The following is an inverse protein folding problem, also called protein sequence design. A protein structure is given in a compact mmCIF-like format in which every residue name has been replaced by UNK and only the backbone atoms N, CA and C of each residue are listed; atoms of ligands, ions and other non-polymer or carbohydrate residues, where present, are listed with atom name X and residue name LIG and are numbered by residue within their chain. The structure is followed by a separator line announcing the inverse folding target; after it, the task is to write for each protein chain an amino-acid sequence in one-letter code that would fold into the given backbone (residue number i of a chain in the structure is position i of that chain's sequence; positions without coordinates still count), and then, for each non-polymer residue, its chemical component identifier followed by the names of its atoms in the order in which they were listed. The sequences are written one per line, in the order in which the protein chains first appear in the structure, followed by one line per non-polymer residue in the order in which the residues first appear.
data_IF_962627063488
#
_entry.id   IF_962627063488
#
_cell.length_a   1.000
_cell.length_b   1.000
_cell.length_c   1.000
_cell.angle_alpha   90.00
_cell.angle_beta   90.00
_cell.angle_gamma   90.00
#
_symmetry.space_group_name_H-M   'P 1'
#
loop_
_entity.id
_entity.type
_entity.pdbx_description
1 polymer ?
#
# COMPACT_ATOMS: atom_id res chain seq x y z
N UNK A 1 10.43 6.34 11.46
CA UNK A 1 11.91 6.16 12.17
C UNK A 1 12.12 4.24 11.46
N UNK A 2 11.80 3.39 12.53
CA UNK A 2 11.77 2.31 11.95
C UNK A 2 10.82 1.77 11.32
N UNK A 3 10.63 0.30 10.73
CA UNK A 3 9.44 -0.51 10.38
C UNK A 3 8.30 -0.24 10.56
N UNK A 4 8.56 -0.54 12.25
CA UNK A 4 7.15 -0.21 12.91
C UNK A 4 6.95 1.33 13.04
N UNK A 5 7.39 2.27 12.71
CA UNK A 5 6.75 3.11 12.96
C UNK A 5 5.39 3.18 11.37
N UNK A 6 5.64 2.55 10.78
CA UNK A 6 4.29 2.41 9.81
C UNK A 6 2.90 2.46 10.79
N UNK A 7 2.87 2.53 11.97
CA UNK A 7 1.86 2.51 12.46
C UNK A 7 1.30 4.11 12.83
N UNK A 8 2.72 4.71 12.93
CA UNK A 8 2.23 6.57 12.95
C UNK A 8 2.15 6.99 11.92
N UNK A 9 2.71 6.39 10.39
CA UNK A 9 1.95 6.81 9.38
C UNK A 9 0.75 6.49 9.15
N UNK A 10 0.23 5.52 9.67
CA UNK A 10 -1.13 4.93 9.66
C UNK A 10 -2.20 6.04 10.14
N UNK A 11 -1.99 6.15 11.63
CA UNK A 11 -2.19 7.12 12.41
C UNK A 11 -2.77 8.66 12.07
N UNK A 12 -1.15 9.08 10.86
CA UNK A 12 -1.70 10.16 10.51
C UNK A 12 -2.40 10.67 9.38
N UNK A 13 -1.69 9.43 8.67
CA UNK A 13 -3.42 9.45 7.15
C UNK A 13 -5.03 9.21 7.90
N UNK A 14 -5.02 8.54 9.04
CA UNK A 14 -6.55 7.86 9.68
C UNK A 14 -7.18 9.79 10.25
N UNK A 15 -6.06 10.41 10.68
CA UNK A 15 -6.30 11.83 11.57
C UNK A 15 -6.70 12.15 10.48
N UNK A 16 -5.63 12.35 9.29
CA UNK A 16 -6.17 13.48 8.03
C UNK A 16 -7.71 13.53 7.46
N UNK A 17 -7.85 11.67 7.33
CA UNK A 17 -8.77 11.04 6.46
C UNK A 17 -10.20 12.00 7.74
N UNK A 18 -10.22 11.44 8.75
CA UNK A 18 -11.05 12.01 9.85
C UNK A 18 -11.57 13.61 9.61
N UNK A 19 -10.11 14.34 9.55
CA UNK A 19 -10.52 15.58 9.37
C UNK A 19 -10.74 16.52 8.33
N UNK A 20 -10.89 15.45 7.35
CA UNK A 20 -11.56 15.72 5.67
C UNK A 20 -12.94 14.89 5.85
N UNK A 21 -13.79 14.30 6.67
CA UNK A 21 -14.30 13.95 6.48
C UNK A 21 -14.52 12.65 5.39
N UNK A 22 -13.36 12.05 4.96
CA UNK A 22 -13.22 11.12 4.27
C UNK A 22 -12.65 9.80 4.29
N UNK A 23 -12.94 8.74 3.52
CA UNK A 23 -12.15 7.88 3.97
C UNK A 23 -10.52 7.89 3.42
N UNK A 24 -9.35 6.60 4.52
CA UNK A 24 -7.80 7.06 4.05
C UNK A 24 -8.15 6.59 2.25
N UNK A 25 -8.49 5.90 1.35
CA UNK A 25 -8.43 5.85 0.33
C UNK A 25 -8.76 6.97 -0.66
N UNK A 26 -9.70 7.92 -0.24
CA UNK A 26 -9.90 9.30 -0.49
C UNK A 26 -8.77 10.17 -0.55
N UNK A 27 -8.53 10.37 0.56
CA UNK A 27 -6.90 11.17 0.67
C UNK A 27 -5.54 11.46 -0.94
N UNK A 28 -5.42 12.47 -1.07
CA UNK A 28 -4.72 12.56 -1.94
C UNK A 28 -3.31 11.82 -1.58
N UNK A 29 -2.93 10.74 -1.48
CA UNK A 29 -2.14 9.55 -0.65
C UNK A 29 -2.07 8.67 -1.83
N UNK A 30 -0.60 8.44 -2.28
CA UNK A 30 -0.56 7.50 -3.04
C UNK A 30 1.01 6.76 -2.01
N UNK A 31 0.34 5.16 -2.25
CA UNK A 31 1.14 4.55 -1.40
C UNK A 31 2.00 3.03 -2.26
N UNK A 32 3.53 3.52 -2.46
CA UNK A 32 4.24 3.01 -2.86
C UNK A 32 5.29 2.41 -1.57
N UNK A 33 5.27 0.91 -1.45
CA UNK A 33 5.61 -0.02 -0.16
C UNK A 33 6.92 -0.66 -0.89
N UNK A 34 8.05 -0.15 -0.48
CA UNK A 34 9.16 -0.97 -0.76
C UNK A 34 9.81 -2.37 0.30
N UNK A 35 10.10 -3.45 -0.29
CA UNK A 35 10.02 -4.85 0.72
C UNK A 35 10.93 -5.17 0.59
N UNK A 36 11.67 -5.78 1.69
CA UNK A 36 12.63 -6.75 1.96
C UNK A 36 12.46 -8.08 2.53
N UNK A 37 12.09 -8.30 4.05
CA UNK A 37 11.89 -8.61 5.16
C UNK A 37 10.72 -9.16 5.44
N UNK A 38 10.20 -10.11 6.63
CA UNK A 38 8.82 -10.46 7.33
C UNK A 38 8.26 -9.45 7.33
N UNK A 39 9.25 -8.18 8.35
CA UNK A 39 8.32 -7.68 9.14
C UNK A 39 7.27 -6.39 8.19
N UNK A 40 7.81 -6.51 7.13
CA UNK A 40 7.38 -5.84 5.33
C UNK A 40 6.11 -6.24 5.02
N UNK A 41 6.21 -7.79 5.42
CA UNK A 41 4.74 -8.59 5.19
C UNK A 41 3.93 -8.06 6.04
N UNK A 42 4.00 -8.22 7.30
CA UNK A 42 3.12 -8.32 8.24
C UNK A 42 2.77 -6.14 8.10
N UNK A 43 3.25 -5.30 8.13
CA UNK A 43 3.01 -4.14 7.54
C UNK A 43 1.90 -3.94 6.19
N UNK A 44 2.35 -4.88 5.21
CA UNK A 44 1.51 -5.05 4.21
C UNK A 44 -0.30 -5.35 4.67
N UNK A 45 0.10 -7.05 5.29
CA UNK A 45 -1.37 -7.43 5.65
C UNK A 45 -2.01 -6.54 6.87
N UNK A 46 -1.09 -5.68 7.36
CA UNK A 46 -2.08 -4.35 8.51
C UNK A 46 -2.70 -3.22 7.16
N UNK A 47 -1.89 -2.93 6.28
CA UNK A 47 -2.44 -2.03 5.46
C UNK A 47 -3.66 -2.55 4.88
N UNK A 48 -3.82 -3.72 4.15
CA UNK A 48 -5.28 -4.62 4.05
C UNK A 48 -6.27 -4.83 5.09
N UNK A 49 -5.70 -4.91 6.29
CA UNK A 49 -6.68 -5.37 6.77
C UNK A 49 -7.40 -4.11 7.47
N UNK A 50 -6.74 -2.81 7.40
CA UNK A 50 -7.40 -1.51 7.62
C UNK A 50 -8.22 -1.12 5.66
N UNK A 51 -7.98 -1.98 5.30
CA UNK A 51 -8.95 -1.71 4.06
C UNK A 51 -8.20 -0.72 2.93
N UNK A 52 -6.94 -0.24 3.09
CA UNK A 52 -6.35 0.62 2.24
C UNK A 52 -6.23 -0.20 0.77
N UNK A 53 -6.08 0.34 0.08
CA UNK A 53 -6.25 -0.05 -1.59
C UNK A 53 -5.06 0.96 -2.50
N UNK A 54 -4.74 0.48 -3.60
CA UNK A 54 -3.95 1.16 -4.69
C UNK A 54 -2.59 1.18 -3.84
N UNK A 55 -2.09 0.47 -3.15
CA UNK A 55 -0.23 0.41 -2.99
C UNK A 55 0.22 -0.64 -4.41
N UNK A 56 1.13 0.28 -4.41
CA UNK A 56 2.45 -0.78 -5.37
C UNK A 56 3.28 -1.16 -4.89
N UNK A 57 3.96 -2.25 -4.51
CA UNK A 57 4.45 -3.17 -4.05
C UNK A 57 6.00 -3.18 -5.22
N UNK A 58 6.84 -3.34 -4.47
CA UNK A 58 8.12 -3.70 -5.10
C UNK A 58 9.52 -3.94 -3.87
N UNK A 59 10.69 -4.30 -4.44
CA UNK A 59 11.06 -3.80 -6.16
C UNK A 59 10.32 -5.23 -7.12
N UNK A 60 10.03 -6.59 -6.07
CA UNK A 60 9.45 -7.27 -7.35
C UNK A 60 8.33 -7.81 -6.05
N UNK A 61 7.64 -8.99 -6.74
CA UNK A 61 6.81 -9.20 -5.79
C UNK A 61 6.92 -10.59 -5.14
N UNK A 62 6.58 -10.57 -3.77
CA UNK A 62 6.65 -11.74 -2.99
C UNK A 62 6.54 -13.45 -3.89
N UNK A 63 8.01 -14.11 -3.83
CA UNK A 63 7.94 -15.20 -4.09
C UNK A 63 6.67 -16.50 -4.16
N UNK A 64 6.28 -16.13 -2.63
CA UNK A 64 5.52 -16.71 -1.61
C UNK A 64 3.79 -16.78 -2.05
N UNK A 65 4.00 -15.64 -2.83
CA UNK A 65 2.46 -15.71 -3.30
C UNK A 65 2.38 -16.23 -4.67
N UNK A 66 1.16 -17.17 -4.52
CA UNK A 66 0.98 -18.03 -5.59
C UNK A 66 0.05 -17.28 -6.76
N UNK A 67 0.02 -17.65 -7.56
CA UNK A 67 -1.21 -16.40 -8.89
C UNK A 67 -2.30 -16.50 -8.88
N UNK A 68 -2.91 -17.18 -8.14
CA UNK A 68 -4.39 -17.21 -6.94
C UNK A 68 -4.85 -16.20 -6.08
N UNK A 69 -3.51 -16.49 -5.35
CA UNK A 69 -3.64 -15.57 -4.33
C UNK A 69 -3.35 -13.84 -4.78
N UNK A 70 -2.70 -13.73 -6.04
CA UNK A 70 -1.95 -12.71 -6.41
C UNK A 70 -3.55 -12.07 -6.96
N UNK A 71 -4.38 -13.09 -7.90
CA UNK A 71 -5.64 -12.38 -8.06
C UNK A 71 -6.22 -11.58 -7.49
N UNK A 72 -6.36 -12.43 -5.94
CA UNK A 72 -7.61 -11.96 -4.66
C UNK A 72 -6.66 -10.39 -4.56
N UNK A 73 -5.84 -10.50 -4.44
CA UNK A 73 -4.97 -9.28 -3.70
C UNK A 73 -5.31 -8.10 -5.05
N UNK A 74 -5.31 -8.26 -5.86
CA UNK A 74 -5.50 -7.41 -7.28
C UNK A 74 -6.94 -7.12 -6.90
N UNK A 75 -7.96 -8.05 -7.23
CA UNK A 75 -9.24 -8.03 -7.46
C UNK A 75 -9.95 -6.95 -6.25
N UNK A 76 -9.43 -7.21 -4.91
CA UNK A 76 -10.28 -7.26 -3.56
C UNK A 76 -9.48 -5.85 -3.11
N UNK A 77 -8.27 -5.60 -3.26
CA UNK A 77 -7.13 -4.59 -2.78
C UNK A 77 -6.51 -3.55 -3.87
N UNK A 78 -6.29 -3.56 -5.31
CA UNK A 78 -5.87 -3.23 -5.91
C UNK A 78 -4.45 -3.55 -6.09
N UNK A 79 -4.04 -3.97 -5.53
CA UNK A 79 -2.43 -4.14 -5.36
C UNK A 79 -1.74 -4.03 -6.64
N UNK A 80 -0.84 -3.60 -7.00
CA UNK A 80 0.20 -3.16 -7.87
C UNK A 80 2.09 -3.60 -7.90
N UNK A 81 2.33 -4.13 -8.64
CA UNK A 81 3.76 -4.04 -8.78
C UNK A 81 4.00 -2.63 -9.77
N UNK A 82 5.46 -2.34 -8.83
CA UNK A 82 5.79 -0.88 -9.28
C UNK A 82 6.34 -1.40 -11.18
N UNK A 83 6.41 0.04 -11.96
CA UNK A 83 6.58 -0.09 -13.17
C UNK A 83 7.96 0.63 -13.54
N UNK A 84 7.80 1.60 -14.50
CA UNK A 84 8.95 2.54 -14.58
C UNK A 84 8.34 3.56 -13.32
N UNK A 85 9.64 4.56 -13.71
CA UNK A 85 9.40 5.96 -12.64
C UNK A 85 8.42 6.97 -13.15
N UNK A 86 8.76 6.81 -14.63
CA UNK A 86 8.04 7.85 -14.80
C UNK A 86 6.52 7.40 -14.94
N UNK A 87 6.11 6.27 -15.42
CA UNK A 87 4.61 5.74 -15.15
C UNK A 87 4.17 5.78 -13.73
N UNK A 88 5.04 5.50 -12.71
CA UNK A 88 4.14 5.05 -11.61
C UNK A 88 4.32 6.73 -10.97
N UNK A 89 5.08 7.44 -11.36
CA UNK A 89 4.87 9.15 -10.88
C UNK A 89 3.68 9.65 -11.42
N UNK A 90 3.60 9.64 -12.70
CA UNK A 90 2.41 9.97 -13.32
C UNK A 90 1.13 9.58 -12.77
N UNK A 91 0.81 8.68 -12.33
CA UNK A 91 -0.26 7.55 -12.13
C UNK A 91 -0.06 8.28 -10.79
N UNK A 92 0.66 8.54 -9.54
CA UNK A 92 0.59 9.00 -8.16
C UNK A 92 0.17 10.53 -8.16
N UNK A 93 0.06 11.15 -9.33
CA UNK A 93 -0.20 12.56 -9.36
C UNK A 93 -1.71 12.68 -10.15
N UNK A 94 -1.78 11.49 -10.50
CA UNK A 94 -3.79 11.71 -11.20
C UNK A 94 -4.42 11.85 -10.52
#
# INVERSE_FOLDING_TARGET
GQCNDAYSAIQIASALANAFDCGVNDLPLSMILSWYEQKAVCILLTLLYLGIKNIKLGPTLPAFVSPAVLNVLVENFQLAPITTVEQDLAECLA
#
